data_IF_666818259439
#
_entry.id   IF_666818259439
#
_cell.length_a   1.000
_cell.length_b   1.000
_cell.length_c   1.000
_cell.angle_alpha   90.00
_cell.angle_beta   90.00
_cell.angle_gamma   90.00
#
_symmetry.space_group_name_H-M   'P 1'
#
loop_
_entity.id
_entity.type
_entity.pdbx_description
1 polymer ?
#
# COMPACT_ATOMS: atom_id res chain seq x y z
N UNK A 1 24.98 23.31 15.26
CA UNK A 1 23.67 23.53 15.94
C UNK A 1 22.78 24.42 14.90
N UNK A 2 23.51 25.22 14.63
CA UNK A 2 22.71 25.83 13.71
C UNK A 2 22.47 25.40 11.73
N UNK A 3 23.24 24.52 11.61
CA UNK A 3 23.11 23.26 10.15
C UNK A 3 22.02 22.44 10.36
N UNK A 4 21.54 21.72 11.02
CA UNK A 4 20.40 21.36 11.43
C UNK A 4 19.34 21.50 10.44
N UNK A 5 19.06 22.86 11.88
CA UNK A 5 18.25 23.76 11.54
C UNK A 5 17.90 24.52 9.91
N UNK A 6 18.86 25.01 9.47
CA UNK A 6 19.18 25.23 8.25
C UNK A 6 18.65 24.10 7.30
N UNK A 7 19.16 23.40 7.20
CA UNK A 7 18.69 21.72 6.18
C UNK A 7 17.34 21.32 6.35
N UNK A 8 16.89 21.65 7.64
CA UNK A 8 15.32 21.29 7.67
C UNK A 8 14.65 22.44 7.12
N UNK A 9 15.07 24.13 6.97
CA UNK A 9 14.94 25.23 6.07
C UNK A 9 14.80 24.39 4.73
N UNK A 10 15.75 24.30 4.15
CA UNK A 10 16.37 23.83 2.92
C UNK A 10 15.13 22.86 2.43
N UNK A 11 15.29 21.73 3.44
CA UNK A 11 14.27 20.89 2.79
C UNK A 11 12.70 21.24 2.69
N UNK A 12 12.41 21.73 3.73
CA UNK A 12 11.07 22.38 3.67
C UNK A 12 11.02 23.31 2.61
N UNK A 13 11.80 24.11 1.84
CA UNK A 13 11.95 24.77 0.93
C UNK A 13 11.92 23.95 -0.59
N UNK A 14 12.88 22.76 -0.78
CA UNK A 14 12.45 22.00 -1.42
C UNK A 14 11.25 21.35 -1.84
N UNK A 15 10.64 21.05 -0.58
CA UNK A 15 9.23 20.58 -0.83
C UNK A 15 8.18 21.61 -1.20
N UNK A 16 8.19 22.63 -0.55
CA UNK A 16 7.11 23.69 -1.03
C UNK A 16 7.56 24.58 -2.09
N UNK A 17 8.71 24.67 -2.71
CA UNK A 17 8.90 24.89 -4.01
C UNK A 17 8.35 23.76 -4.66
N UNK A 18 8.13 22.69 -4.29
CA UNK A 18 6.44 22.14 -5.12
C UNK A 18 7.00 22.02 -6.45
N UNK A 19 8.02 21.10 -6.94
CA UNK A 19 8.33 21.31 -8.26
C UNK A 19 7.42 20.36 -8.80
N UNK A 20 6.89 21.02 -9.91
CA UNK A 20 5.78 20.33 -10.72
C UNK A 20 5.65 18.78 -10.84
N UNK A 21 7.39 18.91 -11.61
CA UNK A 21 7.75 17.04 -11.31
C UNK A 21 7.37 16.19 -10.54
N UNK A 22 7.87 16.70 -9.11
CA UNK A 22 7.92 15.82 -8.22
C UNK A 22 6.38 15.80 -7.49
N UNK A 23 5.16 16.43 -7.50
CA UNK A 23 3.48 16.48 -7.37
C UNK A 23 3.03 16.07 -8.29
N UNK A 24 3.85 15.73 -9.83
CA UNK A 24 2.94 14.49 -10.84
C UNK A 24 3.30 13.40 -10.26
N UNK A 25 4.48 12.99 -9.89
CA UNK A 25 4.94 11.93 -9.71
C UNK A 25 4.22 11.31 -8.24
N UNK A 26 4.00 12.01 -7.47
CA UNK A 26 3.33 11.73 -5.74
C UNK A 26 1.82 11.79 -6.38
N UNK A 27 0.80 12.26 -6.93
CA UNK A 27 -0.40 12.32 -7.40
C UNK A 27 -0.44 11.26 -8.30
N UNK A 28 0.41 10.80 -9.24
CA UNK A 28 0.40 9.68 -9.80
C UNK A 28 0.46 7.96 -9.43
N UNK A 29 1.21 8.43 -8.13
CA UNK A 29 1.98 7.35 -7.84
C UNK A 29 0.16 6.81 -6.40
N UNK A 30 0.13 8.44 -5.71
CA UNK A 30 -1.24 7.94 -5.22
C UNK A 30 -2.25 7.22 -5.93
N UNK A 31 -2.65 8.06 -6.65
CA UNK A 31 -3.70 7.79 -7.80
C UNK A 31 -3.78 5.88 -8.08
N UNK A 32 -2.42 5.84 -8.35
CA UNK A 32 -2.18 4.04 -8.90
C UNK A 32 -2.32 3.39 -7.65
N UNK A 33 -1.92 3.79 -6.06
CA UNK A 33 -1.97 2.69 -4.84
C UNK A 33 -3.14 3.01 -4.24
N UNK A 34 -4.27 4.19 -4.26
CA UNK A 34 -5.76 4.49 -3.81
C UNK A 34 -6.43 3.29 -4.62
N UNK A 35 -6.16 3.77 -6.08
CA UNK A 35 -6.80 2.38 -6.82
C UNK A 35 -7.06 1.01 -6.88
N UNK A 36 -5.83 0.76 -6.60
CA UNK A 36 -5.44 -0.46 -6.69
C UNK A 36 -6.02 -1.18 -4.95
N UNK A 37 -5.67 -0.38 -4.17
CA UNK A 37 -6.01 -1.05 -2.50
C UNK A 37 -7.71 -0.85 -2.58
N UNK A 38 -8.21 -0.09 -3.48
CA UNK A 38 -9.63 0.33 -3.82
C UNK A 38 -10.35 -1.16 -4.54
N UNK A 39 -9.92 -1.25 -5.59
CA UNK A 39 -9.98 -2.44 -6.38
C UNK A 39 -9.75 -3.68 -5.22
N UNK A 40 -8.82 -3.72 -4.73
CA UNK A 40 -8.98 -4.99 -3.97
C UNK A 40 -9.18 -5.19 -2.98
N UNK A 41 -9.74 -4.16 -1.86
CA UNK A 41 -10.93 -4.09 -1.14
C UNK A 41 -12.08 -4.35 -1.48
N UNK A 42 -12.26 -3.90 -2.47
CA UNK A 42 -14.00 -4.18 -2.90
C UNK A 42 -13.90 -5.64 -3.57
N UNK A 43 -12.91 -6.60 -3.83
CA UNK A 43 -13.00 -7.73 -4.02
C UNK A 43 -12.40 -8.51 -2.88
N UNK A 44 -11.39 -8.39 -2.28
CA UNK A 44 -10.70 -8.78 -1.39
C UNK A 44 -11.57 -8.98 -0.08
N UNK A 45 -12.31 -7.77 0.47
CA UNK A 45 -13.62 -8.08 1.70
C UNK A 45 -14.79 -8.95 1.43
N UNK A 46 -15.41 -9.14 0.34
CA UNK A 46 -16.72 -10.11 0.13
C UNK A 46 -16.00 -11.38 0.00
N UNK A 47 -15.03 -11.44 -0.48
CA UNK A 47 -14.17 -13.02 -0.38
C UNK A 47 -13.26 -13.30 0.76
N UNK A 48 -13.19 -12.61 1.77
CA UNK A 48 -12.56 -13.11 3.01
C UNK A 48 -13.51 -13.22 3.09
N UNK A 49 -15.00 -12.34 3.71
CA UNK A 49 -15.96 -12.54 4.48
C UNK A 49 -16.80 -13.92 3.85
N UNK A 50 -16.97 -14.18 2.69
CA UNK A 50 -17.50 -15.43 2.25
C UNK A 50 -16.27 -16.24 2.66
N UNK A 51 -15.48 -16.54 2.63
CA UNK A 51 -14.41 -17.40 3.31
C UNK A 51 -14.40 -17.49 5.03
N UNK A 52 -14.70 -16.27 5.62
CA UNK A 52 -14.64 -16.13 7.41
C UNK A 52 -15.98 -17.16 7.63
N UNK A 53 -17.17 -16.52 7.15
CA UNK A 53 -18.49 -16.96 7.32
C UNK A 53 -18.53 -18.32 6.86
N UNK A 54 -18.40 -18.86 5.73
CA UNK A 54 -19.08 -19.69 5.21
C UNK A 54 -17.84 -21.21 5.47
N UNK A 55 -18.79 -22.27 6.04
CA UNK A 55 -18.35 -23.36 6.42
C UNK A 55 -18.30 -24.40 5.18
N UNK A 56 -17.32 -24.37 4.16
CA UNK A 56 -17.42 -25.26 3.44
C UNK A 56 -15.82 -25.75 3.37
N UNK A 57 -15.76 -27.16 2.95
CA UNK A 57 -15.02 -28.39 2.91
C UNK A 57 -13.22 -27.74 2.61
N UNK A 58 -13.28 -27.03 1.85
CA UNK A 58 -11.53 -26.49 1.16
C UNK A 58 -11.68 -25.35 1.82
N UNK A 59 -12.14 -24.78 2.69
CA UNK A 59 -12.03 -23.32 3.66
C UNK A 59 -10.48 -23.54 3.95
N UNK A 60 -9.40 -24.39 4.58
CA UNK A 60 -8.51 -24.45 5.28
C UNK A 60 -7.46 -24.71 4.02
N UNK A 61 -7.92 -25.38 2.95
CA UNK A 61 -6.96 -24.70 1.86
C UNK A 61 -6.53 -23.36 0.92
N UNK A 62 -7.69 -22.52 1.16
CA UNK A 62 -7.16 -21.20 1.20
C UNK A 62 -6.85 -20.80 2.06
N UNK A 63 -7.29 -20.68 3.29
CA UNK A 63 -6.69 -20.02 4.12
C UNK A 63 -5.30 -20.20 4.15
N UNK A 64 -4.63 -21.42 4.11
CA UNK A 64 -3.02 -22.06 3.51
C UNK A 64 -2.69 -21.03 2.90
N UNK A 65 -3.19 -21.17 1.77
CA UNK A 65 -3.19 -20.58 0.28
C UNK A 65 -2.40 -19.16 0.81
N UNK A 66 -3.62 -18.41 1.11
CA UNK A 66 -3.17 -16.85 1.47
C UNK A 66 -2.22 -16.46 2.19
N UNK A 67 -2.02 -17.55 3.44
CA UNK A 67 -1.24 -17.39 4.56
C UNK A 67 0.10 -17.47 4.07
N UNK A 68 -0.24 -18.53 3.06
CA UNK A 68 1.51 -18.99 2.32
C UNK A 68 2.19 -17.64 1.51
N UNK A 69 1.13 -17.41 0.87
CA UNK A 69 0.92 -16.22 -0.07
C UNK A 69 1.57 -14.55 0.78
N UNK A 70 1.05 -14.75 2.09
CA UNK A 70 2.03 -13.69 3.08
C UNK A 70 3.09 -13.69 3.91
N UNK A 71 3.17 -15.09 3.81
CA UNK A 71 4.57 -15.70 4.73
C UNK A 71 5.59 -16.03 3.42
N UNK A 72 5.60 -16.07 1.99
CA UNK A 72 6.67 -16.66 1.00
C UNK A 72 7.35 -14.91 1.35
N UNK A 73 8.59 -15.48 1.29
CA UNK A 73 9.72 -14.42 1.39
C UNK A 73 9.69 -13.87 0.17
N UNK A 74 9.43 -12.42 0.07
CA UNK A 74 8.84 -11.93 -1.43
C UNK A 74 10.41 -11.28 -2.07
N UNK A 75 11.33 -12.43 -2.40
CA UNK A 75 12.63 -12.36 -2.20
C UNK A 75 13.23 -13.84 -3.08
N UNK A 76 12.51 -14.12 -3.62
CA UNK A 76 13.34 -15.27 -4.60
C UNK A 76 12.99 -14.74 -5.81
#
# INVERSE_FOLDING_TARGET
MHDFSSAFGLAFELVFSADPDLVEIILLSLRVSLSAVAIACLLGLPLGAAVAIGRFPGRTALIILFNALMGLPPVV
#
